data_IF_620179692747
#
_entry.id   IF_620179692747
#
_cell.length_a   1.000
_cell.length_b   1.000
_cell.length_c   1.000
_cell.angle_alpha   90.00
_cell.angle_beta   90.00
_cell.angle_gamma   90.00
#
_symmetry.space_group_name_H-M   'P 1'
#
loop_
_entity.id
_entity.type
_entity.pdbx_description
1 polymer ?
#
# COMPACT_ATOMS: atom_id res chain seq x y z
N UNK A 1 -22.96 -17.71 -38.33
CA UNK A 1 -22.05 -18.51 -37.68
C UNK A 1 -22.76 -18.92 -36.54
N UNK A 2 -23.14 -19.82 -36.34
CA UNK A 2 -23.99 -20.13 -35.00
C UNK A 2 -22.89 -20.75 -33.60
N UNK A 3 -22.82 -20.33 -32.55
CA UNK A 3 -22.28 -20.57 -31.66
C UNK A 3 -22.47 -21.82 -30.88
N UNK A 4 -21.81 -23.07 -31.06
CA UNK A 4 -22.41 -24.37 -30.01
C UNK A 4 -22.35 -24.39 -28.84
N UNK A 5 -23.41 -24.67 -28.16
CA UNK A 5 -24.17 -24.61 -26.92
C UNK A 5 -22.89 -24.86 -25.98
N UNK A 6 -21.76 -26.18 -26.18
CA UNK A 6 -21.01 -26.33 -25.73
C UNK A 6 -19.84 -25.00 -25.59
N UNK A 7 -19.62 -24.62 -26.55
CA UNK A 7 -18.58 -23.44 -26.78
C UNK A 7 -18.98 -21.96 -26.16
N UNK A 8 -20.34 -21.92 -25.88
CA UNK A 8 -20.92 -21.06 -24.52
C UNK A 8 -20.75 -21.34 -23.91
N UNK A 9 -20.77 -22.33 -23.22
CA UNK A 9 -21.09 -22.95 -21.83
C UNK A 9 -19.55 -22.80 -21.37
N UNK A 10 -18.56 -23.07 -22.12
CA UNK A 10 -17.06 -23.16 -21.65
C UNK A 10 -16.50 -21.48 -21.27
N UNK A 11 -17.29 -20.44 -22.56
CA UNK A 11 -16.75 -18.91 -22.02
C UNK A 11 -17.34 -18.16 -20.99
N UNK A 12 -18.57 -19.30 -20.46
CA UNK A 12 -19.31 -18.41 -19.22
C UNK A 12 -17.80 -18.96 -17.98
N UNK A 13 -18.02 -19.84 -18.50
CA UNK A 13 -17.02 -20.97 -17.54
C UNK A 13 -15.96 -20.43 -17.11
N UNK A 14 -14.98 -19.38 -17.99
CA UNK A 14 -14.08 -18.95 -17.93
C UNK A 14 -13.94 -17.59 -17.38
N UNK A 15 -14.86 -16.83 -17.58
CA UNK A 15 -15.07 -15.64 -16.98
C UNK A 15 -14.97 -15.30 -15.66
N UNK A 16 -15.36 -16.21 -14.92
CA UNK A 16 -15.63 -16.13 -13.82
C UNK A 16 -14.43 -16.45 -12.65
N UNK A 17 -13.09 -16.19 -12.79
CA UNK A 17 -11.89 -16.25 -12.53
C UNK A 17 -11.06 -14.97 -12.51
N UNK A 18 -11.54 -14.19 -13.45
CA UNK A 18 -11.32 -12.99 -13.02
C UNK A 18 -11.43 -11.98 -11.57
N UNK A 19 -10.61 -11.85 -10.72
CA UNK A 19 -10.60 -11.48 -9.71
C UNK A 19 -10.20 -9.70 -10.05
N UNK A 20 -10.94 -8.95 -9.85
CA UNK A 20 -10.77 -7.46 -10.40
C UNK A 20 -10.39 -6.99 -8.73
N UNK A 21 -9.24 -6.83 -8.75
CA UNK A 21 -8.43 -6.38 -7.59
C UNK A 21 -8.41 -4.81 -7.71
N UNK A 22 -9.26 -4.26 -6.94
CA UNK A 22 -9.47 -2.76 -7.21
C UNK A 22 -8.25 -1.69 -6.18
N UNK A 23 -7.95 -0.90 -6.69
CA UNK A 23 -7.18 0.39 -5.54
C UNK A 23 -7.87 0.62 -4.95
N UNK A 24 -7.23 0.68 -4.00
CA UNK A 24 -7.70 1.42 -2.51
C UNK A 24 -7.19 2.80 -2.19
N UNK A 25 -7.61 4.33 -2.30
CA UNK A 25 -7.07 5.21 -1.79
C UNK A 25 -6.93 4.86 -0.49
N UNK A 26 -5.63 5.72 -0.43
CA UNK A 26 -5.20 6.05 0.59
C UNK A 26 -4.24 7.29 0.80
N UNK A 27 -3.66 7.51 2.52
CA UNK A 27 -2.57 8.64 2.32
C UNK A 27 -1.22 7.68 3.14
N UNK A 28 -0.02 8.32 2.04
CA UNK A 28 1.35 8.00 2.86
C UNK A 28 2.16 8.97 3.44
N UNK A 29 2.01 8.43 4.77
CA UNK A 29 2.89 10.16 5.34
C UNK A 29 4.63 9.09 5.24
N UNK A 30 5.51 9.89 5.22
CA UNK A 30 6.89 9.29 5.38
C UNK A 30 7.38 9.45 6.88
N UNK A 31 8.50 8.52 7.86
CA UNK A 31 8.20 8.26 8.64
C UNK A 31 9.82 8.25 8.59
N UNK A 32 10.61 8.92 9.40
CA UNK A 32 12.19 8.83 9.59
C UNK A 32 12.90 7.55 10.57
N UNK A 33 11.92 6.91 10.86
CA UNK A 33 12.58 5.48 11.80
C UNK A 33 12.70 4.13 11.31
N UNK A 34 14.07 3.93 10.66
CA UNK A 34 14.19 2.61 10.67
C UNK A 34 14.09 1.47 12.44
N UNK A 35 12.83 1.45 12.15
CA UNK A 35 12.04 0.83 13.84
C UNK A 35 12.16 -0.25 13.71
N UNK A 36 13.27 -1.46 14.44
CA UNK A 36 13.08 -1.72 15.47
C UNK A 36 13.48 -1.82 16.83
N UNK A 37 12.11 -2.84 17.29
CA UNK A 37 10.89 -3.62 17.55
C UNK A 37 9.76 -3.50 16.78
N UNK A 38 9.62 -4.34 15.47
CA UNK A 38 8.04 -4.10 15.25
C UNK A 38 7.24 -4.97 15.81
N UNK A 39 5.70 -4.86 15.72
CA UNK A 39 4.90 -5.42 16.44
C UNK A 39 4.62 -6.78 15.72
N UNK A 40 4.77 -7.02 14.46
CA UNK A 40 4.53 -8.33 13.44
C UNK A 40 6.29 -9.25 13.59
N UNK A 41 7.17 -8.96 13.86
CA UNK A 41 8.56 -9.70 13.78
C UNK A 41 9.54 -9.11 15.26
N UNK A 42 9.16 -8.38 16.25
CA UNK A 42 9.51 -8.13 17.09
C UNK A 42 11.12 -7.26 17.07
N UNK A 43 12.08 -7.83 16.96
CA UNK A 43 13.84 -7.16 16.95
C UNK A 43 14.09 -7.74 15.48
N UNK A 44 13.64 -8.72 15.05
CA UNK A 44 13.56 -9.12 13.84
C UNK A 44 13.88 -8.81 12.38
N UNK A 45 15.08 -7.48 11.95
CA UNK A 45 14.58 -6.70 11.21
C UNK A 45 14.13 -7.27 9.52
N UNK A 46 13.57 -6.51 8.96
CA UNK A 46 12.66 -7.38 8.11
C UNK A 46 12.91 -6.75 6.40
N UNK A 47 14.42 -5.73 6.41
CA UNK A 47 14.52 -4.98 5.42
C UNK A 47 13.82 -3.63 5.03
N UNK A 48 14.07 -2.72 4.06
CA UNK A 48 14.03 -1.15 4.17
C UNK A 48 13.00 -0.62 3.75
N UNK A 49 12.36 -1.96 2.66
CA UNK A 49 11.23 -1.77 1.92
C UNK A 49 9.62 -2.43 2.57
N UNK A 50 9.32 -1.78 3.97
CA UNK A 50 8.61 -2.23 5.14
C UNK A 50 7.74 -0.75 5.50
N UNK A 51 6.65 -1.00 5.79
CA UNK A 51 5.33 -0.01 6.29
C UNK A 51 4.91 -0.40 7.25
N UNK A 52 4.58 0.65 7.81
CA UNK A 52 3.55 0.72 9.31
C UNK A 52 2.08 0.98 8.80
N UNK A 53 0.86 0.73 9.71
CA UNK A 53 -0.43 1.34 9.86
C UNK A 53 -0.63 1.91 10.78
N UNK A 54 -1.84 2.60 11.15
CA UNK A 54 -2.06 3.12 12.16
C UNK A 54 -3.68 2.38 12.49
N UNK A 55 -4.32 2.25 11.32
CA UNK A 55 -5.90 1.82 11.43
C UNK A 55 -5.88 0.38 12.21
N UNK A 56 -7.16 0.47 13.65
CA UNK A 56 -6.94 -0.76 14.13
C UNK A 56 -7.94 -1.76 12.86
N UNK A 57 -8.88 -1.01 11.98
CA UNK A 57 -9.20 -2.22 10.77
C UNK A 57 -8.35 -2.49 10.08
N UNK A 58 -7.15 -2.47 9.48
CA UNK A 58 -6.20 -2.46 8.88
C UNK A 58 -5.10 -3.24 9.34
N UNK A 59 -5.07 -3.48 10.69
CA UNK A 59 -4.08 -3.76 11.90
C UNK A 59 -4.98 -5.10 11.59
N UNK A 60 -6.01 -5.25 12.13
CA UNK A 60 -6.77 -6.53 12.59
C UNK A 60 -5.94 -7.59 13.20
N UNK A 61 -5.77 -7.66 14.17
CA UNK A 61 -5.04 -7.92 15.35
C UNK A 61 -4.03 -8.87 14.62
N UNK A 62 -3.65 -7.69 13.78
CA UNK A 62 -2.09 -8.38 13.29
C UNK A 62 -1.98 -9.30 11.84
N UNK A 63 -3.37 -9.78 11.57
CA UNK A 63 -3.55 -10.18 10.04
C UNK A 63 -2.78 -9.57 8.93
N UNK A 64 -2.57 -8.44 9.21
CA UNK A 64 -1.83 -7.81 7.75
C UNK A 64 -0.32 -8.06 7.88
N UNK A 65 -0.17 -8.61 8.89
CA UNK A 65 1.55 -8.74 9.24
C UNK A 65 2.12 -9.90 8.09
N UNK A 66 2.71 -9.13 7.46
CA UNK A 66 3.57 -9.60 6.35
C UNK A 66 3.23 -9.99 4.95
N UNK A 67 2.04 -9.28 4.40
CA UNK A 67 1.23 -8.92 3.32
C UNK A 67 2.13 -7.12 2.75
N UNK A 68 2.24 -7.87 1.59
CA UNK A 68 2.85 -6.55 0.81
C UNK A 68 1.54 -5.95 0.27
N UNK A 69 2.19 -4.66 -0.22
CA UNK A 69 0.73 -3.85 -1.04
C UNK A 69 2.09 -3.36 -2.10
N UNK A 70 1.38 -2.94 -3.22
CA UNK A 70 1.72 -1.93 -4.24
C UNK A 70 0.94 -0.62 -4.06
N UNK A 71 2.21 0.12 -3.64
CA UNK A 71 1.29 1.81 -3.58
C UNK A 71 2.48 2.67 -4.67
N UNK A 72 1.12 3.45 -4.96
CA UNK A 72 1.41 4.27 -5.88
C UNK A 72 1.14 6.04 -5.48
N UNK A 73 1.57 7.04 -5.79
CA UNK A 73 1.79 8.46 -5.27
C UNK A 73 0.46 8.75 -6.48
N UNK A 74 -0.96 9.58 -6.15
CA UNK A 74 -1.49 9.75 -7.24
C UNK A 74 -1.64 11.41 -7.03
N UNK A 75 -1.20 12.28 -5.79
CA UNK A 75 -1.02 13.52 -5.81
C UNK A 75 -0.99 13.69 -4.67
N UNK A 76 -1.07 15.57 -4.53
CA UNK A 76 -0.56 16.09 -3.09
C UNK A 76 -1.87 16.45 -2.26
N UNK A 77 -1.28 15.81 -0.47
CA UNK A 77 -1.79 16.54 0.10
C UNK A 77 -1.70 17.91 0.67
N UNK A 78 -0.63 18.15 0.47
CA UNK A 78 -0.67 19.55 0.63
C UNK A 78 -0.67 20.81 -0.93
N UNK A 79 -1.33 21.86 -0.84
CA UNK A 79 -1.21 22.35 -2.00
C UNK A 79 -0.56 23.27 -2.14
N UNK A 80 0.26 23.57 -1.70
CA UNK A 80 1.90 24.44 -1.61
C UNK A 80 2.82 23.54 -2.30
N UNK A 81 2.85 22.10 -2.49
CA UNK A 81 3.55 21.50 -3.10
C UNK A 81 3.06 20.53 -4.44
N UNK A 82 2.90 21.68 -5.39
CA UNK A 82 2.28 20.85 -6.61
C UNK A 82 3.41 19.39 -7.38
N UNK A 83 2.68 18.51 -7.41
CA UNK A 83 3.20 17.44 -8.54
C UNK A 83 4.35 16.74 -7.72
N UNK A 84 3.82 16.13 -6.39
CA UNK A 84 5.41 15.63 -5.84
C UNK A 84 5.53 14.13 -6.17
N UNK A 85 4.25 13.30 -7.43
CA UNK A 85 4.90 11.83 -7.80
C UNK A 85 5.44 12.34 -8.73
N UNK A 86 6.49 10.65 -8.19
CA UNK A 86 7.63 10.74 -9.48
C UNK A 86 6.82 9.53 -10.54
N UNK A 87 5.47 8.82 -10.29
CA UNK A 87 4.58 8.08 -11.52
C UNK A 87 5.52 6.82 -11.51
N UNK A 88 6.30 6.37 -10.31
CA UNK A 88 6.67 5.35 -10.10
C UNK A 88 5.18 4.06 -8.79
N UNK A 89 5.47 2.97 -8.55
CA UNK A 89 5.11 2.55 -7.75
C UNK A 89 6.03 1.55 -6.91
N UNK A 90 5.64 1.58 -5.99
CA UNK A 90 6.72 0.66 -4.47
C UNK A 90 6.52 -0.39 -3.89
N UNK A 91 6.70 -1.52 -3.41
CA UNK A 91 5.78 -2.52 -3.12
C UNK A 91 6.68 -2.25 -1.55
N UNK A 92 5.47 -2.49 -0.70
CA UNK A 92 6.29 -2.02 0.61
C UNK A 92 5.38 -3.86 1.72
N UNK A 93 6.12 -4.10 2.51
CA UNK A 93 5.46 -4.91 3.46
C UNK A 93 4.98 -4.39 5.14
N UNK A 94 4.24 -4.76 5.29
CA UNK A 94 3.13 -4.36 6.52
C UNK A 94 4.44 -5.12 7.56
N UNK A 95 5.09 -4.20 8.28
CA UNK A 95 5.76 -4.93 9.51
C UNK A 95 5.07 -4.75 10.91
N UNK A 96 4.39 -3.31 10.91
CA UNK A 96 4.22 -2.86 12.53
C UNK A 96 2.92 -2.12 12.24
N UNK A 97 2.20 -1.95 13.39
CA UNK A 97 1.41 -1.32 14.07
C UNK A 97 1.65 -0.26 15.05
N UNK A 98 1.09 1.26 14.67
CA UNK A 98 1.73 2.17 15.18
C UNK A 98 0.37 3.37 15.66
N UNK A 99 -0.01 2.90 16.87
CA UNK A 99 -1.17 3.58 17.21
C UNK A 99 -0.79 5.17 17.56
N UNK A 100 0.09 5.08 18.08
CA UNK A 100 1.18 6.59 18.56
C UNK A 100 1.37 7.38 17.41
N UNK A 101 1.28 7.04 16.20
CA UNK A 101 2.07 7.93 14.61
C UNK A 101 0.91 8.28 14.43
N UNK A 102 1.41 10.07 13.92
CA UNK A 102 0.81 11.02 13.97
C UNK A 102 -1.08 10.86 13.18
N UNK A 103 -2.25 11.58 13.08
CA UNK A 103 -3.36 10.80 12.82
C UNK A 103 -3.49 11.27 11.02
N UNK A 104 -3.98 10.45 10.14
CA UNK A 104 -4.66 10.47 9.02
C UNK A 104 -3.72 9.89 7.99
N UNK A 105 -2.64 9.23 8.12
CA UNK A 105 -1.50 8.46 7.10
C UNK A 105 -2.55 6.78 6.90
N UNK A 106 -2.78 6.06 6.19
CA UNK A 106 -3.23 4.63 5.73
C UNK A 106 -1.45 3.93 6.23
N UNK A 107 -0.94 4.24 5.60
CA UNK A 107 0.97 3.89 5.43
C UNK A 107 1.59 5.10 6.02
N UNK A 108 2.24 4.61 6.81
CA UNK A 108 4.19 5.18 7.45
C UNK A 108 4.80 4.28 5.93
N UNK A 109 5.93 4.84 5.08
CA UNK A 109 6.34 4.43 4.60
C UNK A 109 7.78 5.47 5.21
N UNK A 110 9.16 4.25 4.62
CA UNK A 110 10.84 4.77 4.90
C UNK A 110 10.51 5.62 3.79
N UNK A 111 12.01 6.36 4.23
CA UNK A 111 12.53 7.44 2.90
C UNK A 111 12.92 6.57 1.96
N UNK A 112 12.92 5.35 1.96
CA UNK A 112 13.96 4.69 0.57
C UNK A 112 12.38 4.00 0.03
N UNK A 113 11.06 3.89 0.49
CA UNK A 113 9.94 3.65 0.33
C UNK A 113 9.17 4.87 -0.23
N UNK A 114 9.26 5.44 0.59
CA UNK A 114 8.50 6.80 -0.02
C UNK A 114 9.26 7.85 -1.24
N UNK A 115 10.61 7.75 -1.11
CA UNK A 115 11.40 8.66 -2.36
C UNK A 115 11.11 8.34 -3.86
N UNK A 116 10.53 6.37 -3.68
CA UNK A 116 10.62 5.91 -5.05
C UNK A 116 9.03 6.53 -5.80
N UNK A 117 8.36 7.16 -4.30
CA UNK A 117 6.87 7.08 -5.58
C UNK A 117 6.76 8.83 -5.41
N UNK A 118 7.23 9.59 -4.45
CA UNK A 118 7.20 11.27 -4.02
C UNK A 118 8.51 11.96 -3.76
N UNK A 119 8.12 12.93 -4.07
CA UNK A 119 9.44 14.00 -3.19
C UNK A 119 9.59 14.42 -1.83
N UNK A 120 10.74 13.09 -0.98
CA UNK A 120 10.60 13.22 0.14
C UNK A 120 9.79 14.84 1.32
N UNK A 121 10.10 16.00 0.28
CA UNK A 121 9.57 17.07 0.67
C UNK A 121 7.86 17.39 0.93
N UNK A 122 7.40 16.54 0.16
CA UNK A 122 5.94 16.07 0.46
C UNK A 122 5.64 15.85 1.70
N UNK A 123 6.36 14.86 2.89
CA UNK A 123 6.14 14.06 4.29
C UNK A 123 4.66 13.71 4.05
N UNK A 124 4.28 14.15 2.76
CA UNK A 124 2.97 13.48 3.10
C UNK A 124 2.08 13.25 1.81
N UNK A 125 1.28 12.14 0.99
CA UNK A 125 0.93 11.89 -0.15
C UNK A 125 -0.36 11.16 -0.26
N UNK A 126 -1.00 11.81 -0.82
CA UNK A 126 -2.37 10.90 -1.22
C UNK A 126 -1.86 9.19 -2.52
N UNK A 127 -2.25 8.55 -1.99
CA UNK A 127 -1.99 6.91 -2.66
C UNK A 127 -3.10 5.97 -3.34
N UNK A 128 -2.80 5.49 -3.99
CA UNK A 128 -3.75 4.14 -4.06
C UNK A 128 -2.57 2.96 -3.92
N UNK A 129 -3.20 2.05 -3.47
CA UNK A 129 -2.81 0.58 -3.26
C UNK A 129 -3.13 -0.07 -2.87
N UNK A 130 -2.72 -1.81 -3.63
CA UNK A 130 -3.23 -3.33 -4.06
C UNK A 130 -2.52 -3.78 -3.29
N UNK A 131 -3.04 -4.98 -3.14
CA UNK A 131 -2.34 -6.48 -2.20
C UNK A 131 -1.84 -7.10 -3.31
#
# INVERSE_FOLDING_TARGET
MEIPKNIFLVIIGFLSTFSIVLAKPGIASLYNISYVPSKCYGTNPQGDMVAKVRSKSLWDGGAICGKKFNVTCTGETNKYLLHPCTGKSVVVKIVDYCPECTAGATFYLPEKAFETISMVMAFEVKIDYVQ
#
